data_IF_777067576941
#
_entry.id   IF_777067576941
#
_cell.length_a   1.000
_cell.length_b   1.000
_cell.length_c   1.000
_cell.angle_alpha   90.00
_cell.angle_beta   90.00
_cell.angle_gamma   90.00
#
_symmetry.space_group_name_H-M   'P 1'
#
loop_
_entity.id
_entity.type
_entity.pdbx_description
1 polymer ?
#
# COMPACT_ATOMS: atom_id res chain seq x y z
N UNK A 1 -4.13 33.10 19.46
CA UNK A 1 -3.42 32.39 18.95
C UNK A 1 -3.62 31.49 17.70
N UNK A 2 -2.45 31.89 17.01
CA UNK A 2 -2.50 30.96 15.47
C UNK A 2 -1.89 29.25 15.59
N UNK A 3 -3.22 28.69 14.97
CA UNK A 3 -2.84 27.49 14.72
C UNK A 3 -2.25 27.37 13.72
N UNK A 4 -0.95 26.91 13.76
CA UNK A 4 0.31 26.43 12.70
C UNK A 4 -0.32 25.24 12.03
N UNK A 5 -1.00 25.00 10.47
CA UNK A 5 -1.07 24.70 9.85
C UNK A 5 0.60 23.84 9.55
N UNK A 6 0.09 22.67 9.64
CA UNK A 6 1.60 21.86 9.06
C UNK A 6 1.45 21.70 7.95
N UNK A 7 2.30 22.57 6.90
CA UNK A 7 2.37 22.69 5.90
C UNK A 7 3.82 21.20 5.64
N UNK A 8 3.23 20.21 5.20
CA UNK A 8 3.77 19.05 4.93
C UNK A 8 4.67 19.49 4.17
N UNK A 9 6.28 18.98 3.78
CA UNK A 9 7.23 20.00 3.17
C UNK A 9 7.05 18.62 1.83
N UNK A 10 7.23 19.31 1.09
CA UNK A 10 6.81 19.08 -0.83
C UNK A 10 8.15 18.71 -1.11
N UNK A 11 9.28 18.42 -0.49
CA UNK A 11 10.26 17.91 -0.97
C UNK A 11 10.16 16.18 -0.59
N UNK A 12 9.52 15.27 -0.12
CA UNK A 12 9.40 14.05 0.31
C UNK A 12 8.70 13.06 -0.69
N UNK A 13 8.01 14.19 -1.83
CA UNK A 13 7.71 12.98 -2.62
C UNK A 13 8.69 12.77 -3.89
N UNK A 14 9.62 13.72 -4.08
CA UNK A 14 10.27 13.47 -5.18
C UNK A 14 11.35 12.58 -5.49
N UNK A 15 12.03 11.70 -3.82
CA UNK A 15 12.66 10.47 -4.11
C UNK A 15 11.86 9.57 -4.88
N UNK A 16 11.04 9.11 -4.25
CA UNK A 16 9.67 8.27 -5.06
C UNK A 16 9.38 8.49 -6.26
N UNK A 17 9.24 9.72 -7.00
CA UNK A 17 8.78 9.66 -8.20
C UNK A 17 10.13 9.50 -8.58
N UNK A 18 11.20 10.03 -8.23
CA UNK A 18 13.04 9.74 -9.02
C UNK A 18 13.02 7.94 -9.45
N UNK A 19 12.43 7.23 -8.27
CA UNK A 19 12.25 5.54 -8.46
C UNK A 19 11.60 5.25 -10.04
N UNK A 20 10.31 5.37 -9.82
CA UNK A 20 9.77 5.23 -10.78
C UNK A 20 10.11 5.76 -12.49
N UNK A 21 10.38 6.94 -12.31
CA UNK A 21 10.89 7.74 -13.71
C UNK A 21 12.04 7.14 -14.18
N UNK A 22 13.01 6.46 -13.40
CA UNK A 22 14.11 5.47 -13.01
C UNK A 22 14.01 4.83 -13.84
N UNK A 23 13.07 3.72 -13.52
CA UNK A 23 12.46 2.27 -13.84
C UNK A 23 11.15 2.34 -15.07
N UNK A 24 11.17 3.22 -15.54
CA UNK A 24 10.41 3.45 -16.80
C UNK A 24 8.89 3.23 -16.43
N UNK A 25 8.55 3.02 -15.18
CA UNK A 25 6.86 2.55 -14.88
C UNK A 25 6.21 3.99 -14.92
N UNK A 26 5.33 3.84 -15.39
CA UNK A 26 4.18 5.27 -15.54
C UNK A 26 2.67 4.86 -15.26
N UNK A 27 1.92 5.60 -15.29
CA UNK A 27 0.17 5.31 -14.94
C UNK A 27 -0.09 4.31 -16.17
N UNK A 28 0.02 4.78 -17.07
CA UNK A 28 -0.28 3.84 -18.22
C UNK A 28 0.67 2.62 -18.28
N UNK A 29 1.42 2.03 -17.77
CA UNK A 29 2.07 0.80 -17.81
C UNK A 29 0.95 -0.68 -17.90
N UNK A 30 0.77 -1.41 -17.72
CA UNK A 30 0.21 -2.61 -18.03
C UNK A 30 0.80 -3.08 -16.82
N UNK A 31 -0.18 -3.87 -16.05
CA UNK A 31 -0.23 -4.38 -14.44
C UNK A 31 0.88 -5.80 -15.34
N UNK A 32 0.72 -6.15 -16.07
CA UNK A 32 1.36 -7.83 -16.62
C UNK A 32 2.78 -7.15 -17.05
N UNK A 33 3.42 -6.16 -17.28
CA UNK A 33 4.43 -5.56 -17.43
C UNK A 33 5.38 -5.15 -15.84
N UNK A 34 4.64 -5.52 -14.67
CA UNK A 34 5.49 -5.43 -13.56
C UNK A 34 5.74 -6.98 -13.33
N UNK A 35 6.96 -6.51 -12.67
CA UNK A 35 7.57 -8.08 -12.21
C UNK A 35 7.38 -8.24 -10.52
N UNK A 36 7.12 -9.42 -9.88
CA UNK A 36 6.92 -9.45 -8.21
C UNK A 36 7.95 -8.69 -7.86
N UNK A 37 8.00 -8.11 -6.73
CA UNK A 37 9.57 -8.19 -5.63
C UNK A 37 8.92 -9.56 -4.89
N UNK A 38 10.31 -9.96 -4.63
CA UNK A 38 9.79 -11.01 -3.61
C UNK A 38 10.82 -11.32 -2.20
N UNK A 39 11.18 -9.95 -2.03
CA UNK A 39 12.27 -9.76 -0.60
C UNK A 39 10.95 -9.55 0.44
N UNK A 40 10.53 -10.42 0.98
CA UNK A 40 9.69 -10.34 2.36
C UNK A 40 9.97 -10.46 3.58
N UNK A 41 9.26 -10.29 4.49
CA UNK A 41 9.72 -10.54 6.27
C UNK A 41 10.94 -9.41 6.89
N UNK A 42 10.79 -8.36 5.89
CA UNK A 42 11.36 -7.38 6.55
C UNK A 42 10.43 -6.15 7.32
N UNK A 43 10.58 -5.30 8.47
CA UNK A 43 10.17 -4.49 8.85
C UNK A 43 10.56 -3.27 8.08
N UNK A 44 9.73 -2.20 7.22
CA UNK A 44 10.20 -1.13 6.68
C UNK A 44 10.60 -0.11 7.92
N UNK A 45 11.95 0.56 8.12
CA UNK A 45 12.20 1.36 9.08
C UNK A 45 11.91 2.54 8.93
N UNK A 46 12.37 2.91 7.04
CA UNK A 46 12.29 4.43 6.37
C UNK A 46 10.91 4.29 5.38
N UNK A 47 10.75 5.57 4.88
CA UNK A 47 10.45 5.28 3.38
C UNK A 47 10.97 5.07 2.55
N UNK A 48 12.25 5.22 2.45
CA UNK A 48 13.36 4.36 1.66
C UNK A 48 12.88 2.78 1.25
N UNK A 49 13.20 2.08 2.31
CA UNK A 49 13.23 0.78 2.54
C UNK A 49 11.79 0.43 1.95
N UNK A 50 10.48 1.11 1.76
CA UNK A 50 9.26 0.45 1.15
C UNK A 50 9.29 0.74 -0.01
N UNK A 51 10.44 1.34 -0.67
CA UNK A 51 10.46 1.51 -2.48
C UNK A 51 10.82 -0.06 -2.72
N UNK A 52 11.87 -0.51 -1.73
CA UNK A 52 12.52 -1.79 -2.25
C UNK A 52 11.64 -2.78 -1.96
N UNK A 53 10.33 -2.82 -1.26
CA UNK A 53 9.46 -3.93 -1.06
C UNK A 53 8.00 -3.93 -1.59
N UNK A 54 7.26 -3.08 -1.92
CA UNK A 54 6.44 -3.02 -2.38
C UNK A 54 6.23 -2.51 -4.05
N UNK A 55 5.51 -3.15 -4.87
CA UNK A 55 5.34 -2.49 -6.17
C UNK A 55 5.08 -1.12 -6.59
N UNK A 56 5.40 -0.92 -7.87
CA UNK A 56 5.16 0.73 -8.26
C UNK A 56 3.44 1.14 -7.96
N UNK A 57 2.82 0.56 -8.46
CA UNK A 57 0.99 0.35 -8.04
C UNK A 57 0.98 0.54 -6.78
N UNK A 58 1.22 -0.04 -5.73
CA UNK A 58 0.97 -0.04 -4.08
C UNK A 58 1.78 1.12 -3.31
N UNK A 59 3.15 1.41 -3.66
CA UNK A 59 3.77 2.25 -3.03
C UNK A 59 3.51 3.30 -2.37
N UNK A 60 2.61 4.26 -3.40
CA UNK A 60 2.17 5.46 -2.91
C UNK A 60 1.27 5.38 -1.12
N UNK A 61 0.41 3.98 -2.02
CA UNK A 61 -1.07 3.98 -0.97
C UNK A 61 0.12 3.12 0.63
N UNK A 62 1.30 2.23 0.47
CA UNK A 62 1.67 1.94 1.46
C UNK A 62 2.58 3.23 1.95
N UNK A 63 2.91 3.96 1.98
CA UNK A 63 3.21 4.96 2.23
C UNK A 63 3.09 6.29 3.04
N UNK A 64 1.27 6.22 2.71
CA UNK A 64 0.10 6.78 3.26
C UNK A 64 0.19 6.00 4.82
N UNK A 65 0.18 4.81 4.09
CA UNK A 65 -0.29 4.46 6.07
C UNK A 65 1.01 4.08 6.71
N UNK A 66 2.54 3.97 6.18
CA UNK A 66 3.07 3.91 7.05
C UNK A 66 3.54 5.16 7.20
N UNK A 67 2.72 6.73 6.93
CA UNK A 67 3.18 7.83 7.30
C UNK A 67 1.73 8.20 8.80
N UNK A 68 0.97 7.53 8.71
CA UNK A 68 -0.62 7.22 9.75
C UNK A 68 0.08 6.22 10.81
N UNK A 69 1.58 5.84 10.74
CA UNK A 69 1.81 4.80 11.50
C UNK A 69 1.03 3.80 11.50
N UNK A 70 0.35 2.97 10.42
CA UNK A 70 -0.26 2.01 10.22
C UNK A 70 0.72 0.91 9.43
N UNK A 71 0.47 -0.53 10.06
CA UNK A 71 1.21 -1.59 9.95
C UNK A 71 0.92 -2.33 9.35
N UNK A 72 1.35 -2.59 7.16
CA UNK A 72 0.94 -3.20 6.57
C UNK A 72 1.98 -4.54 6.66
N UNK A 73 0.82 -6.09 6.68
CA UNK A 73 1.82 -7.55 6.56
C UNK A 73 2.20 -7.93 5.41
N UNK A 74 1.69 -7.03 4.66
CA UNK A 74 1.91 -7.38 2.83
C UNK A 74 1.35 -7.24 2.22
N UNK A 75 1.54 -6.58 1.09
CA UNK A 75 1.36 -6.39 -0.54
C UNK A 75 1.98 -7.16 -1.76
N UNK A 76 0.58 -7.01 -1.99
CA UNK A 76 0.95 -7.41 -4.29
C UNK A 76 0.23 -6.56 -4.91
N UNK A 77 0.86 -6.46 -5.96
CA UNK A 77 0.25 -5.62 -7.46
C UNK A 77 0.97 -5.90 -8.86
N UNK A 78 1.40 -6.94 -8.62
CA UNK A 78 2.00 -7.30 -10.16
C UNK A 78 1.76 -8.20 -11.23
N UNK A 79 2.53 -9.21 -12.11
CA UNK A 79 1.42 -9.68 -13.08
C UNK A 79 1.19 -10.91 -12.51
N UNK A 80 1.56 -11.47 -11.82
CA UNK A 80 1.09 -12.84 -10.65
C UNK A 80 -0.46 -12.57 -10.84
N UNK A 81 -0.28 -11.31 -9.75
CA UNK A 81 -2.11 -10.82 -9.28
C UNK A 81 -3.06 -10.81 -10.07
N UNK A 82 -2.97 -10.81 -11.65
CA UNK A 82 -3.95 -10.94 -12.62
C UNK A 82 -4.66 -12.52 -12.79
N UNK A 83 -3.55 -13.65 -12.65
CA UNK A 83 -4.54 -14.41 -12.31
C UNK A 83 -5.18 -15.00 -10.89
N UNK A 84 -5.12 -14.18 -10.23
CA UNK A 84 -5.65 -14.35 -8.82
C UNK A 84 -7.35 -13.57 -8.98
N UNK A 85 -6.94 -12.41 -10.02
CA UNK A 85 -8.02 -11.12 -10.23
C UNK A 85 -8.31 -10.06 -9.06
N UNK A 86 -7.15 -10.37 -8.32
CA UNK A 86 -6.86 -8.84 -7.30
C UNK A 86 -5.50 -8.92 -7.14
N UNK A 87 -5.08 -7.48 -7.01
CA UNK A 87 -4.02 -6.87 -6.29
C UNK A 87 -4.68 -6.77 -4.95
N UNK A 88 -3.47 -6.43 -3.73
CA UNK A 88 -3.88 -6.49 -2.33
C UNK A 88 -3.05 -5.65 -1.46
N UNK A 89 -3.31 -4.90 -0.54
CA UNK A 89 -2.89 -4.23 0.93
C UNK A 89 -3.57 -4.67 1.97
N UNK A 90 -2.76 -6.32 2.86
CA UNK A 90 -2.79 -6.63 3.81
C UNK A 90 -2.24 -5.70 5.40
N UNK A 91 -3.48 -5.61 6.34
CA UNK A 91 -3.07 -4.51 7.02
C UNK A 91 -3.01 -5.25 8.59
N UNK A 92 -2.61 -5.25 9.32
CA UNK A 92 -1.94 -5.58 10.96
C UNK A 92 -3.09 -4.77 11.62
N UNK A 93 -3.95 -5.89 11.67
CA UNK A 93 -6.06 -5.39 12.15
C UNK A 93 -5.72 -5.17 14.07
N UNK A 94 -4.37 -6.01 14.43
CA UNK A 94 -4.29 -5.54 16.43
C UNK A 94 -3.43 -4.41 16.26
N UNK A 95 -3.16 -3.57 15.26
CA UNK A 95 -2.30 -2.73 15.58
C UNK A 95 -3.52 -1.19 15.77
N UNK A 96 -4.27 -1.27 14.72
CA UNK A 96 -5.17 -0.03 14.68
C UNK A 96 -5.71 0.32 15.61
N UNK A 97 -5.93 2.00 15.88
CA UNK A 97 -6.88 2.64 16.50
C UNK A 97 -8.71 1.91 16.56
N UNK A 98 -9.31 2.50 17.46
CA UNK A 98 -11.10 1.86 17.38
C UNK A 98 -11.33 2.51 16.18
N UNK A 99 -11.41 3.87 15.54
CA UNK A 99 -12.07 4.06 14.67
C UNK A 99 -11.56 3.80 12.99
N UNK A 100 -9.88 2.97 13.31
CA UNK A 100 -9.41 2.75 12.02
C UNK A 100 -9.96 1.47 11.48
N UNK A 101 -10.01 0.45 13.09
CA UNK A 101 -10.90 -1.03 13.02
C UNK A 101 -12.30 -0.90 12.11
N UNK A 102 -12.39 0.10 12.85
CA UNK A 102 -14.24 0.44 11.74
C UNK A 102 -14.06 0.55 10.79
N UNK A 103 -12.83 1.60 9.91
CA UNK A 103 -12.61 2.03 8.87
C UNK A 103 -12.34 0.31 7.86
N UNK A 104 -11.83 -0.40 8.24
CA UNK A 104 -11.02 -1.72 7.83
C UNK A 104 -12.34 -2.88 7.96
N UNK A 105 -12.78 -2.66 8.60
CA UNK A 105 -14.07 -4.05 8.69
C UNK A 105 -15.08 -3.47 7.29
N UNK A 106 -14.62 -2.09 6.49
CA UNK A 106 -15.69 -1.70 5.60
C UNK A 106 -14.94 -2.44 4.28
N UNK A 107 -13.67 -2.53 4.30
CA UNK A 107 -13.26 -3.39 3.37
C UNK A 107 -13.09 -4.55 2.93
N UNK A 108 -13.38 -5.36 4.39
CA UNK A 108 -13.04 -6.96 4.35
C UNK A 108 -13.19 -7.33 5.81
N UNK A 109 -13.59 -8.99 6.00
CA UNK A 109 -13.56 -9.36 7.26
C UNK A 109 -11.84 -9.69 8.02
N UNK A 110 -12.56 -9.47 9.19
CA UNK A 110 -11.14 -9.99 10.07
C UNK A 110 -10.73 -11.20 9.67
N UNK A 111 -9.26 -11.29 9.68
CA UNK A 111 -8.75 -13.28 9.08
C UNK A 111 -7.40 -13.17 10.09
N UNK A 112 -7.21 -14.50 10.40
CA UNK A 112 -6.02 -14.74 11.13
C UNK A 112 -5.33 -14.87 9.99
N UNK A 113 -4.02 -13.95 9.79
CA UNK A 113 -2.64 -13.83 8.93
C UNK A 113 -1.89 -14.92 9.62
N UNK A 114 -1.55 -16.09 8.91
CA UNK A 114 -0.38 -17.33 9.24
C UNK A 114 0.72 -16.70 8.88
N UNK A 115 1.55 -15.81 9.64
CA UNK A 115 3.09 -15.16 8.90
C UNK A 115 3.96 -16.40 10.02
N UNK A 116 5.05 -15.47 10.53
CA UNK A 116 5.85 -16.13 11.71
C UNK A 116 5.54 -16.02 12.98
N UNK A 117 4.09 -15.40 13.16
CA UNK A 117 3.18 -15.27 14.35
C UNK A 117 1.76 -15.01 13.88
N UNK A 118 0.93 -15.14 14.34
CA UNK A 118 -0.41 -15.23 14.00
C UNK A 118 -0.77 -13.67 14.46
N UNK A 119 -1.44 -13.10 13.43
CA UNK A 119 -1.96 -11.57 13.69
C UNK A 119 -2.90 -11.60 13.39
N UNK A 120 -4.36 -10.84 14.26
CA UNK A 120 -5.07 -10.56 13.14
C UNK A 120 -5.11 -9.35 12.23
N UNK A 121 -6.02 -9.32 10.70
CA UNK A 121 -5.28 -8.61 9.55
C UNK A 121 -6.55 -8.61 8.92
N UNK A 122 -6.79 -7.59 8.01
CA UNK A 122 -7.57 -7.14 7.37
C UNK A 122 -7.07 -6.90 5.86
N UNK A 123 -7.80 -7.61 4.81
CA UNK A 123 -7.40 -7.26 3.20
C UNK A 123 -7.67 -6.21 2.80
N UNK A 124 -7.17 -5.51 2.01
CA UNK A 124 -7.70 -4.44 0.86
C UNK A 124 -7.46 -4.92 -0.38
N UNK A 125 -8.51 -5.38 -0.73
CA UNK A 125 -8.69 -5.88 -2.07
C UNK A 125 -8.99 -5.16 -3.45
N UNK A 126 -7.61 -5.15 -4.56
CA UNK A 126 -8.46 -4.68 -5.51
C UNK A 126 -8.33 -5.39 -6.95
N UNK A 127 -9.69 -5.10 -7.55
CA UNK A 127 -9.94 -6.34 -8.40
C UNK A 127 -8.87 -5.63 -9.55
N UNK A 128 -8.31 -6.71 -10.34
CA UNK A 128 -7.45 -6.49 -11.74
C UNK A 128 -7.93 -7.34 -12.54
N UNK A 129 -6.93 -7.20 -14.08
CA UNK A 129 -7.76 -8.29 -14.87
C UNK A 129 -6.16 -7.41 -16.09
N UNK A 130 -6.34 -8.24 -17.17
CA UNK A 130 -4.92 -8.24 -17.92
C UNK A 130 -4.78 -7.13 -18.94
N UNK A 131 -5.79 -6.15 -18.48
CA UNK A 131 -5.89 -4.84 -19.20
C UNK A 131 -5.75 -3.68 -17.94
N UNK A 132 -5.40 -4.26 -16.75
CA UNK A 132 -5.57 -3.58 -15.74
C UNK A 132 -3.93 -2.66 -15.78
N UNK A 133 -4.06 -1.15 -15.99
CA UNK A 133 -2.48 -0.36 -15.42
C UNK A 133 -2.31 -0.13 -14.05
N UNK A 134 -0.85 0.40 -13.75
CA UNK A 134 -0.26 0.72 -12.76
C UNK A 134 -1.32 1.92 -11.94
N UNK A 135 -1.70 2.94 -13.38
CA UNK A 135 -2.19 3.68 -12.58
C UNK A 135 -3.66 3.76 -12.06
N UNK A 136 -4.45 2.74 -12.22
CA UNK A 136 -5.46 2.40 -12.31
C UNK A 136 -5.83 1.69 -10.77
N UNK A 137 -4.81 0.55 -10.33
CA UNK A 137 -4.10 0.27 -8.64
C UNK A 137 -3.88 1.03 -7.85
N UNK A 138 -2.91 2.15 -8.48
CA UNK A 138 -2.78 3.38 -7.36
C UNK A 138 -3.83 4.14 -6.94
N UNK A 139 -4.13 4.50 -7.89
CA UNK A 139 -5.65 5.40 -7.65
C UNK A 139 -6.59 4.83 -6.83
N UNK A 140 -7.19 3.64 -7.09
CA UNK A 140 -8.04 2.73 -6.43
C UNK A 140 -7.54 2.55 -4.59
N UNK A 141 -6.17 2.19 -4.37
CA UNK A 141 -5.29 1.88 -3.57
C UNK A 141 -5.60 3.21 -2.80
N UNK A 142 -4.76 4.40 -3.10
CA UNK A 142 -5.22 5.87 -2.30
C UNK A 142 -6.53 5.62 -1.95
N UNK A 143 -7.49 5.95 -2.70
CA UNK A 143 -8.93 6.13 -2.32
C UNK A 143 -9.34 5.43 -1.09
N UNK A 144 -8.21 3.86 -1.17
CA UNK A 144 -9.05 3.11 0.53
C UNK A 144 -7.99 3.63 1.67
N UNK A 145 -6.98 4.21 1.31
CA UNK A 145 -6.09 3.95 2.37
C UNK A 145 -6.16 5.83 2.84
N UNK A 146 -6.51 6.73 1.82
CA UNK A 146 -6.89 7.77 2.46
C UNK A 146 -7.94 8.27 3.59
N UNK A 147 -9.01 6.83 3.55
CA UNK A 147 -9.87 7.04 4.65
C UNK A 147 -9.93 6.60 6.08
N UNK A 148 -8.10 6.46 6.05
CA UNK A 148 -7.87 5.90 7.32
C UNK A 148 -7.30 7.13 8.49
N UNK A 149 -7.66 7.30 9.50
CA UNK A 149 -7.39 8.45 10.48
C UNK A 149 -5.66 7.86 10.39
N UNK A 150 -5.03 9.23 10.94
CA UNK A 150 -3.35 8.75 11.83
C UNK A 150 -3.79 7.74 12.98
N UNK A 151 -2.78 6.93 13.66
CA UNK A 151 -2.92 6.36 14.83
C UNK A 151 -2.74 7.49 15.60
#
# INVERSE_FOLDING_TARGET
>A
MSERLRIIPKKKFEIVKKRFEILGISDETPLSAIGPITKGGLVPESREDLANLVEASLLEACLVLFDKNIKTISSSANNGDIVAGKAYVIIDYGSLNERNKDIARTFGDVYVFHGSIDVPAVNLEIRVDKNTKVGQIRKAALAIVEKFEQQ
#
